data_IF_244310127583
#
_entry.id   IF_244310127583
#
_cell.length_a   1.000
_cell.length_b   1.000
_cell.length_c   1.000
_cell.angle_alpha   90.00
_cell.angle_beta   90.00
_cell.angle_gamma   90.00
#
_symmetry.space_group_name_H-M   'P 1'
#
loop_
_entity.id
_entity.type
_entity.pdbx_description
1 polymer ?
#
# COMPACT_ATOMS: atom_id res chain seq x y z
N UNK A 1 22.89 -6.92 -9.73
CA UNK A 1 21.76 -6.36 -8.91
C UNK A 1 21.96 -4.82 -9.41
N UNK A 2 20.61 -4.52 -9.80
CA UNK A 2 20.37 -2.96 -10.38
C UNK A 2 19.41 -2.17 -8.65
N UNK A 3 20.98 -1.25 -8.53
CA UNK A 3 20.11 -0.02 -7.24
C UNK A 3 18.61 0.15 -7.40
N UNK A 4 18.46 0.11 -6.24
CA UNK A 4 17.22 0.85 -6.32
C UNK A 4 16.59 1.88 -7.29
N UNK A 5 17.38 3.09 -6.41
CA UNK A 5 17.63 4.36 -6.79
C UNK A 5 17.82 4.80 -8.45
N UNK A 6 18.76 3.71 -9.36
CA UNK A 6 19.00 3.19 -10.56
C UNK A 6 17.47 3.30 -11.32
N UNK A 7 16.65 2.40 -11.28
CA UNK A 7 14.75 2.57 -11.34
C UNK A 7 14.32 3.45 -11.05
N UNK A 8 14.22 4.25 -9.83
CA UNK A 8 13.86 5.61 -9.59
C UNK A 8 14.14 6.54 -10.73
N UNK A 9 15.47 6.75 -11.51
CA UNK A 9 15.94 7.18 -12.24
C UNK A 9 15.42 6.95 -13.31
N UNK A 10 15.00 6.12 -13.89
CA UNK A 10 14.76 5.63 -14.95
C UNK A 10 12.95 5.78 -15.19
N UNK A 11 12.61 5.71 -14.10
CA UNK A 11 10.48 6.58 -14.30
C UNK A 11 11.14 7.29 -14.21
N UNK A 12 11.42 8.38 -13.63
CA UNK A 12 11.69 9.98 -13.51
C UNK A 12 12.13 10.15 -14.68
N UNK A 13 12.49 9.86 -15.91
CA UNK A 13 13.14 10.44 -17.26
C UNK A 13 11.83 10.08 -17.92
N UNK A 14 11.33 8.47 -17.71
CA UNK A 14 10.03 7.73 -18.88
C UNK A 14 9.33 9.17 -18.58
N UNK A 15 8.78 9.78 -17.00
CA UNK A 15 7.96 10.46 -16.68
C UNK A 15 7.90 11.71 -16.52
N UNK A 16 9.25 12.75 -17.86
CA UNK A 16 9.42 13.32 -18.28
C UNK A 16 10.61 14.60 -17.41
N UNK A 17 10.99 14.12 -16.13
CA UNK A 17 11.59 14.52 -15.70
C UNK A 17 12.80 14.63 -16.16
N UNK A 18 13.40 15.56 -16.52
CA UNK A 18 14.36 15.95 -16.69
C UNK A 18 15.75 17.29 -16.22
N UNK A 19 16.21 17.76 -17.15
CA UNK A 19 17.55 18.91 -16.49
C UNK A 19 17.71 19.16 -14.92
N UNK A 20 17.89 20.31 -14.25
CA UNK A 20 18.24 20.25 -12.74
C UNK A 20 17.78 19.57 -11.65
N UNK A 21 16.28 19.56 -12.38
CA UNK A 21 15.50 18.82 -11.19
C UNK A 21 15.56 17.58 -10.84
N UNK A 22 15.84 17.12 -12.43
CA UNK A 22 16.64 15.51 -12.37
C UNK A 22 17.57 15.31 -11.93
N UNK A 23 18.92 15.90 -12.11
CA UNK A 23 20.24 16.05 -11.36
C UNK A 23 19.69 16.42 -9.88
N UNK A 24 18.90 16.84 -9.16
CA UNK A 24 18.90 17.14 -7.76
C UNK A 24 18.57 15.85 -7.37
N UNK A 25 17.89 15.51 -7.78
CA UNK A 25 16.76 14.61 -7.44
C UNK A 25 18.12 13.04 -7.11
N UNK A 26 18.68 12.75 -8.21
CA UNK A 26 19.64 12.45 -9.15
C UNK A 26 20.82 12.14 -7.20
N UNK A 27 21.16 13.65 -7.11
CA UNK A 27 22.12 13.21 -6.01
C UNK A 27 21.15 13.50 -4.80
N UNK A 28 20.14 13.35 -4.39
CA UNK A 28 19.51 13.62 -3.24
C UNK A 28 19.08 12.29 -3.05
N UNK A 29 19.09 11.11 -4.16
CA UNK A 29 18.85 9.59 -3.94
C UNK A 29 20.25 8.66 -3.74
N UNK A 30 21.32 8.94 -4.82
CA UNK A 30 22.82 8.86 -4.71
C UNK A 30 23.62 8.67 -3.57
N UNK A 31 24.18 7.79 -3.28
CA UNK A 31 25.56 7.70 -1.97
C UNK A 31 25.44 8.04 -1.13
N UNK A 32 23.92 7.64 -0.30
CA UNK A 32 23.63 8.62 1.12
C UNK A 32 24.82 7.57 2.18
N UNK A 33 25.16 8.28 3.29
CA UNK A 33 25.98 8.07 4.21
C UNK A 33 25.29 8.06 5.28
N UNK A 34 24.74 7.42 6.32
CA UNK A 34 23.79 6.87 7.53
C UNK A 34 24.83 7.22 8.28
N UNK A 35 24.50 7.49 9.93
CA UNK A 35 25.10 7.43 10.78
C UNK A 35 24.17 7.39 12.01
N UNK A 36 24.39 6.69 13.45
CA UNK A 36 23.24 6.78 14.22
C UNK A 36 23.80 7.13 15.52
N UNK A 37 23.28 7.98 15.82
CA UNK A 37 23.14 8.86 17.35
C UNK A 37 22.77 8.12 18.49
N UNK A 38 23.06 7.45 19.57
CA UNK A 38 22.33 7.11 20.60
C UNK A 38 23.06 7.77 21.89
N UNK A 39 21.90 8.41 22.44
CA UNK A 39 22.91 8.92 23.01
C UNK A 39 23.83 9.97 23.33
N UNK A 40 25.30 9.76 23.91
CA UNK A 40 26.67 10.46 23.65
C UNK A 40 27.41 9.63 22.16
N UNK A 41 26.95 8.60 22.02
CA UNK A 41 27.65 7.51 21.43
C UNK A 41 27.45 7.69 19.49
N UNK A 42 28.31 7.42 18.41
CA UNK A 42 28.06 8.04 17.10
C UNK A 42 28.42 6.46 16.59
N UNK A 43 27.33 6.02 15.91
CA UNK A 43 27.83 4.63 15.26
C UNK A 43 29.01 4.64 13.68
N UNK A 44 29.42 3.60 13.47
CA UNK A 44 29.98 3.77 12.10
C UNK A 44 29.34 4.26 11.29
N UNK A 45 30.12 4.58 10.08
CA UNK A 45 29.14 5.49 8.43
C UNK A 45 28.89 3.80 7.87
N UNK A 46 27.03 4.21 8.06
CA UNK A 46 26.57 2.98 6.86
C UNK A 46 26.14 3.69 5.67
N UNK A 47 26.51 2.82 4.58
CA UNK A 47 26.04 3.62 2.77
C UNK A 47 24.55 2.55 2.68
N UNK A 48 23.34 3.38 2.79
CA UNK A 48 22.54 3.36 2.04
C UNK A 48 22.18 3.44 0.74
N UNK A 49 22.34 1.92 0.36
CA UNK A 49 22.18 1.84 -0.96
C UNK A 49 20.68 1.66 -1.47
N UNK A 50 19.81 1.57 -0.56
CA UNK A 50 18.22 1.40 -0.89
C UNK A 50 17.43 2.05 -0.20
N UNK A 51 16.18 2.48 -0.92
CA UNK A 51 15.22 3.26 0.05
C UNK A 51 15.37 4.96 -0.27
N UNK A 52 14.54 5.26 0.15
CA UNK A 52 14.07 6.72 0.15
C UNK A 52 14.77 7.22 1.97
N UNK A 53 14.96 8.67 1.78
CA UNK A 53 15.53 8.84 3.55
C UNK A 53 13.61 9.23 4.25
N UNK A 54 13.92 8.38 4.98
CA UNK A 54 12.69 8.47 6.18
C UNK A 54 12.56 10.34 6.25
N UNK A 55 11.10 10.54 6.49
CA UNK A 55 11.40 11.96 7.10
C UNK A 55 11.82 13.33 5.74
N UNK A 56 12.36 12.72 4.92
CA UNK A 56 12.15 13.95 3.78
C UNK A 56 10.82 14.25 3.28
N UNK A 57 10.51 15.06 2.83
CA UNK A 57 9.20 15.76 2.29
C UNK A 57 9.00 15.51 1.17
N UNK A 58 9.66 14.92 -0.03
CA UNK A 58 9.67 14.42 -1.19
C UNK A 58 10.04 12.96 -1.22
N UNK A 59 10.28 12.25 -0.32
CA UNK A 59 10.14 10.89 -0.07
C UNK A 59 8.84 9.71 -0.77
N UNK A 60 7.67 10.45 -0.32
CA UNK A 60 6.32 10.22 -0.65
C UNK A 60 5.75 10.35 -1.96
N UNK A 61 6.45 11.66 -2.72
CA UNK A 61 6.14 11.81 -3.82
C UNK A 61 6.89 11.03 -4.61
N UNK A 62 8.19 10.84 -4.46
CA UNK A 62 8.68 9.79 -5.11
C UNK A 62 8.75 8.34 -5.25
N UNK A 63 8.30 7.99 -4.23
CA UNK A 63 8.02 6.36 -4.04
C UNK A 63 6.46 6.44 -4.91
N UNK A 64 5.15 7.32 -4.74
CA UNK A 64 4.39 7.32 -5.92
C UNK A 64 4.43 7.44 -6.92
N UNK A 65 5.44 8.23 -7.78
CA UNK A 65 6.43 8.18 -9.02
C UNK A 65 6.39 6.42 -9.22
N UNK A 66 7.37 5.91 -8.32
CA UNK A 66 8.04 4.96 -8.52
C UNK A 66 7.14 3.46 -8.81
N UNK A 67 6.22 3.43 -7.93
CA UNK A 67 4.98 2.69 -8.34
C UNK A 67 3.74 2.96 -9.26
N UNK A 68 3.78 4.24 -9.35
CA UNK A 68 2.40 4.45 -10.69
C UNK A 68 2.56 3.43 -11.83
N UNK A 69 3.78 2.85 -12.57
CA UNK A 69 3.85 2.13 -13.76
C UNK A 69 3.14 0.78 -13.32
N UNK A 70 3.01 0.14 -11.88
CA UNK A 70 2.00 -0.86 -11.37
C UNK A 70 0.92 -0.65 -12.20
N UNK A 71 -0.15 0.30 -12.05
CA UNK A 71 -1.75 0.81 -12.29
C UNK A 71 -1.34 0.56 -13.82
N UNK A 72 -0.47 1.06 -14.81
CA UNK A 72 -0.47 0.53 -16.13
C UNK A 72 -0.59 -1.08 -16.15
N UNK A 73 0.66 -1.25 -15.78
CA UNK A 73 0.48 -3.38 -16.00
C UNK A 73 -0.73 -3.84 -15.35
N UNK A 74 -1.41 -3.56 -14.41
CA UNK A 74 -2.41 -4.25 -14.20
C UNK A 74 -3.51 -3.78 -15.00
N UNK A 75 -3.93 -2.54 -15.34
CA UNK A 75 -4.72 -2.23 -17.05
C UNK A 75 -5.10 -3.22 -17.97
N UNK A 76 -3.73 -4.00 -18.24
CA UNK A 76 -3.47 -4.63 -19.10
C UNK A 76 -4.83 -5.80 -18.89
N UNK A 77 -5.38 -6.53 -17.98
CA UNK A 77 -6.11 -7.52 -17.88
C UNK A 77 -7.17 -6.60 -17.76
N UNK A 78 -8.70 -7.07 -18.72
CA UNK A 78 -9.39 -6.71 -19.08
C UNK A 78 -10.38 -7.18 -17.72
N UNK A 79 -11.52 -5.78 -17.50
CA UNK A 79 -11.97 -5.32 -16.91
C UNK A 79 -11.27 -5.60 -15.17
N UNK A 80 -10.21 -5.65 -15.19
CA UNK A 80 -9.55 -5.53 -13.44
C UNK A 80 -9.41 -3.91 -13.57
N UNK A 81 -9.59 -3.49 -12.43
CA UNK A 81 -9.41 -2.14 -11.52
C UNK A 81 -8.45 -2.03 -10.65
N UNK A 82 -7.81 -1.29 -10.27
CA UNK A 82 -6.66 -1.01 -8.85
C UNK A 82 -6.94 0.16 -8.65
N UNK A 83 -6.53 0.65 -7.47
CA UNK A 83 -6.53 1.56 -6.43
C UNK A 83 -5.02 1.49 -5.87
N UNK A 84 -4.70 2.90 -6.10
CA UNK A 84 -3.38 3.05 -5.42
C UNK A 84 -3.41 4.09 -4.07
N UNK A 85 -2.69 3.91 -2.96
CA UNK A 85 -2.99 4.92 -1.72
C UNK A 85 -1.69 4.75 -1.25
N UNK A 86 -0.35 5.22 -1.77
CA UNK A 86 0.80 5.17 -0.90
C UNK A 86 1.08 3.81 -1.43
N UNK A 87 1.17 2.70 -0.10
CA UNK A 87 2.01 1.58 0.42
C UNK A 87 0.45 0.71 0.10
N UNK A 88 -0.40 1.40 -0.09
CA UNK A 88 -1.58 0.43 -0.18
C UNK A 88 -2.34 -0.01 -1.88
N UNK A 89 -2.63 -1.49 -1.92
CA UNK A 89 -2.78 -1.27 -3.23
C UNK A 89 -4.48 -2.11 -3.14
N UNK A 90 -5.36 -1.53 -3.71
CA UNK A 90 -6.59 -2.72 -3.92
C UNK A 90 -6.77 -3.21 -5.54
N UNK A 91 -7.06 -4.16 -5.61
CA UNK A 91 -7.33 -4.64 -6.35
C UNK A 91 -8.66 -5.27 -6.91
N UNK A 92 -9.35 -5.38 -7.85
CA UNK A 92 -11.08 -5.53 -7.67
C UNK A 92 -11.60 -5.79 -9.74
N UNK A 93 -12.46 -7.08 -9.48
CA UNK A 93 -13.04 -7.13 -10.77
C UNK A 93 -14.30 -7.63 -10.22
N UNK A 94 -15.41 -7.21 -11.76
CA UNK A 94 -17.03 -7.76 -11.36
C UNK A 94 -17.26 -8.41 -12.37
N UNK A 95 -17.71 -9.40 -12.10
CA UNK A 95 -18.57 -10.65 -13.00
C UNK A 95 -20.33 -10.30 -12.70
N UNK A 96 -20.73 -10.52 -13.93
CA UNK A 96 -22.65 -11.46 -13.89
C UNK A 96 -22.49 -12.71 -13.02
N UNK A 97 -23.71 -12.79 -12.10
CA UNK A 97 -23.83 -13.98 -11.60
C UNK A 97 -23.51 -15.11 -12.14
N UNK A 98 -23.89 -15.43 -13.37
CA UNK A 98 -23.63 -16.73 -14.30
C UNK A 98 -22.21 -16.85 -14.32
N UNK A 99 -21.20 -17.61 -14.26
CA UNK A 99 -19.89 -18.10 -13.87
C UNK A 99 -19.13 -16.82 -13.34
N UNK A 100 -19.82 -16.27 -12.45
CA UNK A 100 -19.10 -15.26 -11.46
C UNK A 100 -17.84 -15.70 -10.72
N UNK A 101 -17.85 -16.94 -10.13
CA UNK A 101 -16.32 -17.58 -9.24
C UNK A 101 -15.14 -17.84 -10.75
N UNK A 102 -15.19 -18.25 -11.68
CA UNK A 102 -14.19 -18.82 -12.59
C UNK A 102 -14.06 -17.58 -13.45
N UNK A 103 -14.96 -16.33 -13.73
CA UNK A 103 -14.34 -15.35 -14.64
C UNK A 103 -13.75 -14.74 -13.52
N UNK A 104 -14.16 -14.02 -12.09
CA UNK A 104 -13.42 -13.48 -11.45
C UNK A 104 -12.02 -14.14 -10.87
N UNK A 105 -12.33 -15.48 -10.86
CA UNK A 105 -11.01 -15.96 -10.40
C UNK A 105 -9.71 -15.60 -11.09
N UNK A 106 -10.24 -16.21 -12.53
CA UNK A 106 -9.28 -16.08 -13.94
C UNK A 106 -8.72 -14.45 -13.89
N UNK A 107 -9.31 -13.30 -13.78
CA UNK A 107 -8.88 -12.22 -13.50
C UNK A 107 -8.05 -11.72 -12.78
N UNK A 108 -8.21 -12.73 -11.67
CA UNK A 108 -7.78 -11.88 -9.61
C UNK A 108 -6.37 -12.05 -10.33
N UNK A 109 -6.06 -13.91 -10.66
CA UNK A 109 -5.42 -15.16 -10.69
C UNK A 109 -3.80 -13.93 -11.83
N UNK A 110 -4.32 -13.95 -12.69
CA UNK A 110 -3.91 -13.03 -13.74
C UNK A 110 -3.11 -11.64 -13.29
N UNK A 111 -4.02 -10.74 -12.61
CA UNK A 111 -3.64 -9.62 -11.97
C UNK A 111 -2.31 -9.84 -10.66
N UNK A 112 -2.87 -10.97 -10.35
CA UNK A 112 -1.56 -10.94 -9.22
C UNK A 112 -0.08 -11.73 -9.96
N UNK A 113 -0.45 -12.46 -11.09
CA UNK A 113 0.79 -12.62 -11.36
C UNK A 113 1.38 -11.42 -11.77
N UNK A 114 1.24 -10.63 -12.81
CA UNK A 114 1.33 -9.38 -13.21
C UNK A 114 2.02 -8.13 -11.99
N UNK A 115 0.96 -8.53 -10.66
CA UNK A 115 1.76 -7.64 -9.82
C UNK A 115 3.32 -8.65 -9.16
N UNK A 116 3.37 -10.12 -8.91
CA UNK A 116 4.18 -10.96 -8.82
C UNK A 116 5.56 -10.73 -9.55
N UNK A 117 5.01 -10.53 -10.73
CA UNK A 117 6.32 -10.16 -11.72
C UNK A 117 6.86 -8.64 -11.84
N UNK A 118 5.79 -7.87 -11.89
CA UNK A 118 6.46 -6.51 -11.23
C UNK A 118 7.29 -6.20 -10.24
N UNK A 119 6.28 -6.81 -9.14
CA UNK A 119 7.54 -6.58 -8.00
C UNK A 119 9.03 -7.42 -7.11
N UNK A 120 8.88 -8.27 -7.89
CA UNK A 120 10.29 -9.34 -8.35
C UNK A 120 11.01 -7.80 -9.18
N UNK A 121 10.59 -7.51 -10.72
CA UNK A 121 11.29 -7.11 -11.39
C UNK A 121 11.41 -5.27 -10.50
N UNK A 122 11.13 -5.12 -9.69
CA UNK A 122 11.09 -3.83 -9.01
C UNK A 122 11.70 -3.79 -7.51
N UNK A 123 12.04 -5.04 -7.14
CA UNK A 123 12.63 -5.44 -5.83
C UNK A 123 11.82 -4.94 -4.58
N UNK A 124 10.20 -5.18 -4.85
CA UNK A 124 8.90 -4.93 -3.93
C UNK A 124 8.96 -6.65 -3.47
N UNK A 125 8.00 -6.35 -2.14
CA UNK A 125 7.99 -7.01 -1.40
C UNK A 125 6.38 -6.94 -1.11
N UNK A 126 5.06 -7.92 -1.09
CA UNK A 126 3.96 -7.85 -0.58
C UNK A 126 4.01 -8.26 0.23
N UNK A 127 3.29 -7.97 2.05
CA UNK A 127 3.24 -7.58 3.06
C UNK A 127 1.77 -8.87 2.85
N UNK A 128 2.18 -10.39 3.04
CA UNK A 128 1.12 -11.22 2.39
C UNK A 128 -0.06 -11.42 3.87
N UNK A 129 0.65 -11.01 5.91
CA UNK A 129 0.12 -11.09 6.87
C UNK A 129 -1.08 -9.99 6.96
N UNK A 130 -1.12 -8.70 5.85
CA UNK A 130 -1.80 -7.93 5.79
C UNK A 130 -2.95 -7.80 4.77
N UNK A 131 -2.07 -8.75 3.65
CA UNK A 131 -3.00 -8.88 2.19
C UNK A 131 -4.35 -9.78 2.68
N UNK A 132 -5.40 -8.92 2.17
CA UNK A 132 -6.88 -10.13 2.69
C UNK A 132 -7.51 -10.07 1.29
N UNK A 133 -8.57 -11.19 1.09
CA UNK A 133 -9.15 -11.17 0.18
C UNK A 133 -10.93 -11.19 0.54
N UNK A 134 -11.75 -10.32 -0.01
CA UNK A 134 -12.85 -10.28 0.19
C UNK A 134 -14.15 -10.07 -0.68
N UNK A 135 -15.24 -10.77 -0.63
CA UNK A 135 -15.95 -10.20 -1.97
C UNK A 135 -17.54 -10.17 -1.24
N UNK A 136 -17.95 -8.68 -2.27
CA UNK A 136 -19.45 -8.35 -2.55
C UNK A 136 -20.25 -9.30 -3.13
N UNK A 137 -21.34 -10.03 -2.55
CA UNK A 137 -22.64 -10.48 -3.74
C UNK A 137 -23.63 -10.90 -2.72
N UNK A 138 -24.65 -10.68 -3.52
CA UNK A 138 -26.06 -10.51 -3.09
C UNK A 138 -26.50 -12.30 -2.79
N UNK A 139 -25.42 -12.85 -3.51
CA UNK A 139 -25.98 -14.38 -3.71
C UNK A 139 -25.07 -14.96 -2.02
N UNK A 140 -25.76 -15.95 -1.56
CA UNK A 140 -25.34 -16.16 -0.05
C UNK A 140 -24.49 -17.35 -0.04
N UNK A 141 -23.74 -17.73 -1.43
CA UNK A 141 -22.00 -18.16 -1.55
C UNK A 141 -20.75 -17.41 -1.55
N UNK A 142 -20.21 -17.94 -0.62
CA UNK A 142 -18.18 -17.83 -0.92
C UNK A 142 -18.10 -17.94 -2.40
N UNK A 143 -17.83 -17.02 -2.87
CA UNK A 143 -17.29 -16.89 -4.02
C UNK A 143 -15.90 -17.53 -4.19
N UNK A 144 -14.92 -17.04 -3.58
CA UNK A 144 -13.76 -17.41 -3.66
C UNK A 144 -12.90 -17.75 -2.51
N UNK A 145 -12.50 -18.99 -2.46
CA UNK A 145 -11.89 -19.29 -1.14
C UNK A 145 -10.25 -20.02 -1.14
N UNK A 146 -9.64 -20.41 -2.55
CA UNK A 146 -9.11 -20.84 -2.85
C UNK A 146 -7.54 -19.84 -3.95
N UNK A 147 -7.34 -18.14 -3.21
CA UNK A 147 -6.85 -17.52 -3.95
C UNK A 147 -5.16 -17.52 -3.92
N UNK A 148 -4.26 -18.18 -4.19
CA UNK A 148 -3.40 -17.71 -4.14
C UNK A 148 -2.02 -16.73 -4.42
N UNK A 149 -1.30 -16.01 -3.81
CA UNK A 149 -0.19 -15.47 -4.49
C UNK A 149 1.19 -15.89 -4.40
N UNK A 150 1.91 -16.40 -5.59
CA UNK A 150 2.57 -17.16 -5.75
C UNK A 150 2.27 -18.77 -5.10
N UNK A 151 2.69 -19.29 -4.02
CA UNK A 151 2.74 -20.55 -3.34
C UNK A 151 2.08 -20.45 -2.04
N UNK A 152 1.57 -18.97 -2.14
CA UNK A 152 1.00 -18.58 -0.50
C UNK A 152 -0.37 -18.44 -0.57
N UNK A 153 -1.10 -19.48 -0.26
CA UNK A 153 -2.78 -18.84 -0.17
C UNK A 153 -3.44 -17.62 0.92
N UNK A 154 -3.74 -16.50 -0.16
CA UNK A 154 -4.39 -15.13 0.54
C UNK A 154 -5.43 -15.68 1.66
N UNK A 155 -5.47 -15.17 1.98
CA UNK A 155 -6.43 -15.02 3.69
C UNK A 155 -7.87 -14.31 3.18
N UNK A 156 -9.07 -15.16 2.98
CA UNK A 156 -10.30 -14.72 3.02
C UNK A 156 -10.83 -14.11 4.45
N UNK A 157 -11.30 -12.80 4.19
CA UNK A 157 -11.91 -12.17 5.24
C UNK A 157 -13.46 -11.29 4.76
N UNK A 158 -14.37 -11.94 5.71
CA UNK A 158 -15.66 -11.01 5.85
C UNK A 158 -15.53 -9.78 6.04
N UNK A 159 -14.61 -8.93 6.70
CA UNK A 159 -14.41 -7.63 7.41
C UNK A 159 -13.03 -7.13 7.09
N UNK A 160 -12.90 -6.14 5.96
CA UNK A 160 -11.73 -5.51 5.63
C UNK A 160 -11.60 -3.68 6.27
N UNK A 161 -10.78 -3.81 6.68
CA UNK A 161 -9.89 -1.95 6.70
C UNK A 161 -9.51 -1.78 5.64
N UNK A 162 -9.82 -0.36 5.01
CA UNK A 162 -9.31 0.08 4.54
C UNK A 162 -9.28 2.19 4.17
N UNK A 163 -8.14 2.76 4.66
CA UNK A 163 -8.48 4.02 4.84
C UNK A 163 -8.80 4.52 5.97
N UNK A 164 -9.11 3.51 7.15
CA UNK A 164 -9.90 3.70 8.46
C UNK A 164 -11.44 3.44 7.91
N UNK A 165 -11.47 3.16 7.13
CA UNK A 165 -13.04 2.31 6.75
C UNK A 165 -13.20 0.80 6.47
N UNK A 166 -14.20 0.69 7.55
CA UNK A 166 -14.77 -0.77 7.86
C UNK A 166 -15.59 -1.68 7.17
N UNK A 167 -14.87 -2.29 5.98
CA UNK A 167 -15.84 -2.76 5.02
C UNK A 167 -15.87 -4.43 5.01
N UNK A 168 -18.27 -4.49 5.55
CA UNK A 168 -18.22 -5.72 6.26
C UNK A 168 -18.56 -6.41 4.63
N UNK A 169 -19.07 -7.81 4.36
CA UNK A 169 -19.00 -8.77 3.31
C UNK A 169 -20.47 -8.34 2.99
N UNK A 170 -21.61 -7.49 3.78
CA UNK A 170 -22.98 -6.93 3.29
C UNK A 170 -23.50 -5.97 3.63
N UNK A 171 -22.07 -5.17 3.16
CA UNK A 171 -22.10 -3.46 3.24
C UNK A 171 -23.22 -3.05 3.95
N UNK A 172 -23.77 -3.58 5.35
CA UNK A 172 -24.35 -2.74 6.09
C UNK A 172 -23.58 -1.30 7.16
N UNK A 173 -22.83 -1.42 7.06
CA UNK A 173 -21.76 -0.32 7.94
C UNK A 173 -22.13 -0.46 9.33
N UNK A 174 -22.61 -1.43 9.88
CA UNK A 174 -22.71 -1.78 11.60
C UNK A 174 -21.42 -1.98 12.13
N UNK A 175 -20.91 -2.47 11.83
CA UNK A 175 -19.51 -2.63 12.00
C UNK A 175 -18.62 -1.66 12.06
N UNK A 176 -18.42 -0.75 10.56
CA UNK A 176 -18.27 0.37 10.43
C UNK A 176 -18.81 1.84 11.69
N UNK A 177 -19.66 1.63 11.81
CA UNK A 177 -20.70 2.62 12.72
C UNK A 177 -20.35 2.23 14.18
N UNK A 178 -19.99 0.86 14.80
CA UNK A 178 -19.62 0.78 16.34
C UNK A 178 -18.30 0.76 16.45
N UNK A 179 -17.64 0.43 14.98
CA UNK A 179 -15.94 0.97 15.52
C UNK A 179 -15.49 2.54 15.74
N UNK A 180 -16.58 3.52 14.64
CA UNK A 180 -15.88 4.91 15.34
C UNK A 180 -16.70 5.33 16.72
N UNK A 181 -18.00 4.74 17.10
CA UNK A 181 -18.62 4.92 18.30
C UNK A 181 -17.79 4.90 18.93
N UNK A 182 -16.93 3.73 19.19
CA UNK A 182 -16.17 2.80 20.04
C UNK A 182 -14.70 3.84 20.14
N UNK A 183 -14.40 4.38 18.90
CA UNK A 183 -13.15 5.09 19.23
C UNK A 183 -13.89 6.77 19.60
N UNK A 184 -14.89 7.03 19.73
CA UNK A 184 -15.31 8.44 19.89
C UNK A 184 -15.58 8.53 21.68
N UNK A 185 -16.22 7.48 21.96
CA UNK A 185 -16.59 7.07 23.38
C UNK A 185 -14.94 6.99 24.05
N UNK A 186 -13.88 6.04 23.74
CA UNK A 186 -12.43 6.09 24.13
C UNK A 186 -12.08 7.39 24.27
N UNK A 187 -12.08 8.54 23.17
CA UNK A 187 -12.05 9.94 23.00
C UNK A 187 -12.31 10.69 24.00
N UNK A 188 -13.78 10.41 23.99
CA UNK A 188 -14.60 11.48 25.04
C UNK A 188 -14.41 11.36 26.70
N UNK A 189 -13.55 10.14 27.29
CA UNK A 189 -13.33 9.87 28.14
C UNK A 189 -11.85 10.98 28.79
N UNK A 190 -11.42 11.29 27.47
CA UNK A 190 -10.34 12.77 27.41
C UNK A 190 -10.71 14.10 27.08
N UNK A 191 -11.50 14.05 27.16
CA UNK A 191 -12.14 15.37 26.69
C UNK A 191 -13.56 15.86 28.70
N UNK A 192 -13.36 14.90 29.25
CA UNK A 192 -14.26 14.79 30.20
C UNK A 192 -12.94 15.23 31.55
N UNK A 193 -12.10 15.75 30.88
CA UNK A 193 -10.99 15.87 31.87
C UNK A 193 -10.05 17.16 31.50
N UNK A 194 -10.72 18.57 31.63
CA UNK A 194 -9.59 19.80 31.70
C UNK A 194 -9.44 19.85 33.32
N UNK A 195 -8.73 19.74 34.13
CA UNK A 195 -8.49 20.56 35.29
C UNK A 195 -6.85 21.78 34.27
N UNK A 196 -7.74 22.58 33.79
CA UNK A 196 -6.53 23.44 33.31
C UNK A 196 -6.13 24.31 34.04
N UNK A 197 -4.89 24.03 35.11
CA UNK A 197 -3.86 25.09 35.37
C UNK A 197 -3.55 25.46 35.55
N UNK A 198 -3.39 26.94 34.02
CA UNK A 198 -2.10 27.71 33.49
C UNK A 198 -1.58 28.35 34.81
N UNK A 199 -0.12 28.04 35.37
CA UNK A 199 0.72 28.82 35.77
C UNK A 199 1.32 29.40 34.88
N UNK A 200 1.21 30.47 34.62
CA UNK A 200 2.24 31.43 34.30
C UNK A 200 3.02 31.95 35.02
N UNK A 201 4.62 31.46 34.78
CA UNK A 201 6.06 32.28 35.41
C UNK A 201 6.40 33.39 34.21
#
# INVERSE_FOLDING_TARGET
MTRCGEKLHQKLLNAGVCGNMFKWIRSFTDQRICKIKFGNSLSKCYNLQTGLPQGAVGSCSFFNLYINDLVSALKTVKDVDCLLFADDLVIWTQAPKRNAKSLIENKIIKALDILSDWCIKNNMTVNLEKTATQTFSLAHQTLLSDLKYRDVALIHSNKFNYLEVTFDNKLNWKSHIESISNRLLKKSVYFKAPCWISLWM
#
